data_IF_995331619290
#
_entry.id   IF_995331619290
#
_cell.length_a   1.000
_cell.length_b   1.000
_cell.length_c   1.000
_cell.angle_alpha   90.00
_cell.angle_beta   90.00
_cell.angle_gamma   90.00
#
_symmetry.space_group_name_H-M   'P 1'
#
loop_
_entity.id
_entity.type
_entity.pdbx_description
1 polymer ?
#
# COMPACT_ATOMS: atom_id res chain seq x y z
N UNK A 1 8.19 -10.80 -12.72
CA UNK A 1 8.72 -10.85 -13.82
C UNK A 1 9.05 -9.10 -14.31
N UNK A 2 10.62 -8.89 -14.37
CA UNK A 2 10.96 -7.63 -14.67
C UNK A 2 9.58 -7.29 -15.77
N UNK A 3 9.38 -5.79 -15.82
CA UNK A 3 8.19 -5.55 -16.95
C UNK A 3 9.18 -4.66 -18.05
N UNK A 4 8.93 -5.34 -19.45
CA UNK A 4 10.07 -4.33 -20.19
C UNK A 4 9.56 -4.00 -21.27
N UNK A 5 9.29 -2.80 -21.78
CA UNK A 5 9.07 -1.71 -22.65
C UNK A 5 7.83 -1.12 -22.49
N UNK A 6 7.92 -0.38 -21.18
CA UNK A 6 6.65 0.42 -20.52
C UNK A 6 7.56 1.70 -20.39
N UNK A 7 6.45 2.36 -20.58
CA UNK A 7 6.92 4.06 -19.83
C UNK A 7 6.22 4.36 -19.28
N UNK A 8 7.03 4.84 -18.05
CA UNK A 8 6.43 5.79 -16.75
C UNK A 8 5.89 7.21 -16.70
N UNK A 9 5.05 7.46 -16.38
CA UNK A 9 4.60 8.79 -16.41
C UNK A 9 4.82 9.14 -14.93
N UNK A 10 5.11 10.43 -14.02
CA UNK A 10 4.82 10.69 -13.13
C UNK A 10 5.13 12.14 -12.83
N UNK A 11 3.63 12.59 -12.02
CA UNK A 11 3.90 14.34 -11.54
C UNK A 11 3.65 14.15 -10.02
N UNK A 12 4.07 15.00 -9.51
CA UNK A 12 4.05 14.89 -7.77
C UNK A 12 4.21 16.23 -7.46
N UNK A 13 3.35 17.06 -6.59
CA UNK A 13 3.36 18.64 -5.33
C UNK A 13 3.45 17.46 -4.02
N UNK A 14 4.24 18.93 -3.60
CA UNK A 14 5.19 18.40 -2.11
C UNK A 14 4.59 19.83 -1.53
N UNK A 15 4.00 20.16 -0.39
CA UNK A 15 3.61 20.80 0.31
C UNK A 15 4.27 20.80 2.05
N UNK A 16 4.73 21.23 2.66
CA UNK A 16 5.00 21.41 3.48
C UNK A 16 5.10 22.85 4.46
N UNK A 17 4.46 22.68 5.96
CA UNK A 17 4.04 23.92 6.77
C UNK A 17 4.88 23.52 8.65
N UNK A 18 5.58 24.36 8.71
CA UNK A 18 6.57 24.44 9.62
C UNK A 18 5.55 25.72 11.15
N UNK A 19 5.30 24.54 12.37
CA UNK A 19 4.84 25.28 13.28
C UNK A 19 5.69 26.54 13.83
N UNK A 20 5.27 27.12 14.64
CA UNK A 20 6.06 28.28 15.29
C UNK A 20 6.70 27.46 16.88
N UNK A 21 7.93 27.99 17.11
CA UNK A 21 8.89 27.62 18.02
C UNK A 21 7.68 27.31 19.01
N UNK A 22 8.14 26.05 19.29
CA UNK A 22 7.34 25.46 20.88
C UNK A 22 5.83 25.64 20.51
N UNK A 23 5.11 25.30 19.34
CA UNK A 23 3.83 24.68 18.93
C UNK A 23 3.32 23.11 18.82
N UNK A 24 2.71 22.54 19.39
CA UNK A 24 2.25 21.43 19.51
C UNK A 24 2.73 20.69 18.21
N UNK A 25 1.80 21.24 16.96
CA UNK A 25 2.55 20.77 15.64
C UNK A 25 3.51 21.15 14.85
N UNK A 26 4.43 20.55 14.85
CA UNK A 26 5.70 21.45 14.61
C UNK A 26 6.41 21.57 12.95
N UNK A 27 5.15 20.38 12.31
CA UNK A 27 5.74 20.05 10.79
C UNK A 27 4.19 19.26 10.36
N UNK A 28 3.85 19.90 9.25
CA UNK A 28 3.11 19.01 8.35
C UNK A 28 3.53 19.12 7.09
N UNK A 29 3.55 17.93 6.49
CA UNK A 29 3.81 17.67 5.04
C UNK A 29 2.78 16.88 4.24
N UNK A 30 2.46 17.25 3.18
CA UNK A 30 1.54 17.13 2.23
C UNK A 30 1.90 16.74 0.92
N UNK A 31 1.80 15.05 0.01
CA UNK A 31 2.57 15.52 -1.02
C UNK A 31 1.45 14.56 -1.84
N UNK A 32 1.15 15.05 -2.98
CA UNK A 32 0.22 14.40 -3.70
C UNK A 32 -0.03 13.92 -5.56
N UNK A 33 -0.05 13.31 -6.26
CA UNK A 33 0.59 13.42 -7.29
C UNK A 33 -0.28 12.15 -8.28
N UNK A 34 -0.20 11.86 -9.49
CA UNK A 34 -0.32 10.80 -10.06
C UNK A 34 0.56 10.34 -10.44
N UNK A 35 0.32 9.00 -11.14
CA UNK A 35 1.10 7.61 -11.91
C UNK A 35 0.47 7.11 -13.02
N UNK A 36 1.28 7.24 -14.36
CA UNK A 36 1.11 6.56 -14.96
C UNK A 36 1.85 5.63 -15.96
N UNK A 37 1.46 4.36 -15.95
CA UNK A 37 2.00 3.13 -16.91
C UNK A 37 1.34 2.43 -17.64
N UNK A 38 2.54 2.61 -19.42
CA UNK A 38 1.99 2.69 -20.58
C UNK A 38 2.79 1.25 -21.35
N UNK A 39 2.29 0.69 -22.22
CA UNK A 39 2.97 0.53 -23.04
C UNK A 39 3.56 1.07 -24.06
N UNK A 40 4.88 1.03 -24.27
CA UNK A 40 5.72 1.91 -25.70
C UNK A 40 5.25 2.05 -26.52
N UNK A 41 4.41 1.25 -27.24
CA UNK A 41 3.91 1.12 -28.32
C UNK A 41 2.58 1.44 -28.34
N UNK A 42 1.80 1.93 -27.16
CA UNK A 42 0.68 2.22 -26.85
C UNK A 42 0.68 3.34 -26.01
N UNK A 43 1.79 4.50 -26.16
CA UNK A 43 2.06 5.69 -25.29
C UNK A 43 1.16 6.56 -25.41
N UNK A 44 0.87 7.08 -24.36
CA UNK A 44 -0.16 8.40 -24.56
C UNK A 44 -1.91 7.99 -24.75
N UNK A 45 -2.18 6.42 -25.01
CA UNK A 45 -3.56 5.55 -25.30
C UNK A 45 -3.90 5.61 -23.88
N UNK A 46 -4.32 4.05 -24.14
CA UNK A 46 -5.14 3.30 -23.09
C UNK A 46 -3.86 2.55 -22.11
N UNK A 47 -3.72 3.24 -20.51
CA UNK A 47 -2.57 3.18 -19.73
C UNK A 47 -2.68 1.68 -19.22
N UNK A 48 -1.80 0.71 -18.75
CA UNK A 48 -1.69 -0.30 -18.63
C UNK A 48 -2.64 -0.17 -16.81
N UNK A 49 -1.61 0.89 -16.17
CA UNK A 49 -1.88 1.27 -14.51
C UNK A 49 -2.02 2.53 -14.86
N UNK A 50 -2.82 2.83 -13.93
CA UNK A 50 -2.84 4.36 -13.31
C UNK A 50 -3.25 4.75 -11.77
N UNK A 51 -2.40 5.31 -10.75
CA UNK A 51 -2.86 5.64 -9.55
C UNK A 51 -2.65 7.08 -9.40
N UNK A 52 -3.37 7.67 -8.77
CA UNK A 52 -3.47 8.99 -7.72
C UNK A 52 -2.91 9.15 -6.48
N UNK A 53 -1.78 9.32 -5.56
CA UNK A 53 -1.93 9.11 -4.31
C UNK A 53 -1.72 10.70 -3.82
N UNK A 54 -2.47 10.20 -1.98
CA UNK A 54 -2.07 11.64 -1.07
C UNK A 54 -1.18 11.08 -0.01
N UNK A 55 -0.21 11.74 0.37
CA UNK A 55 0.09 11.41 1.82
C UNK A 55 0.03 12.69 2.92
N UNK A 56 -0.05 11.94 3.63
CA UNK A 56 0.17 13.02 4.77
C UNK A 56 1.21 12.63 5.60
N UNK A 57 1.91 13.88 6.38
CA UNK A 57 2.81 13.55 7.38
C UNK A 57 2.89 14.66 8.26
N UNK A 58 2.56 14.57 9.42
CA UNK A 58 2.38 15.19 10.76
C UNK A 58 2.97 14.78 11.93
N UNK A 59 4.35 15.86 11.95
CA UNK A 59 4.89 15.70 13.50
C UNK A 59 4.91 16.76 14.39
N UNK A 60 4.56 16.05 15.69
CA UNK A 60 3.81 16.74 16.93
C UNK A 60 4.72 16.92 17.37
N UNK A 61 5.39 17.80 18.59
CA UNK A 61 6.00 18.23 19.86
C UNK A 61 6.24 17.17 20.34
N UNK A 62 7.49 16.62 20.91
CA UNK A 62 8.62 15.19 21.38
C UNK A 62 8.59 14.42 20.70
N UNK A 63 8.31 14.75 19.61
CA UNK A 63 8.60 13.67 18.04
C UNK A 63 7.79 12.26 17.90
N UNK A 64 6.51 12.79 18.39
CA UNK A 64 5.30 12.13 17.34
C UNK A 64 5.43 12.40 15.92
N UNK A 65 5.05 10.83 15.32
CA UNK A 65 4.69 11.65 13.95
C UNK A 65 3.35 10.33 13.50
N UNK A 66 2.36 10.90 13.15
CA UNK A 66 1.44 10.27 11.95
C UNK A 66 1.34 10.43 10.81
N UNK A 67 1.43 9.11 9.83
CA UNK A 67 1.54 9.99 8.57
C UNK A 67 0.24 8.78 8.38
N UNK A 68 -0.51 8.87 7.36
CA UNK A 68 -1.44 8.56 6.32
C UNK A 68 -1.09 8.51 5.20
N UNK A 69 -1.54 7.96 4.26
CA UNK A 69 -1.61 7.27 2.45
C UNK A 69 -2.94 6.97 2.43
N UNK A 70 -3.45 7.44 0.98
CA UNK A 70 -4.43 7.28 0.26
C UNK A 70 -4.18 7.12 -1.19
N UNK A 71 -4.48 6.29 -1.81
CA UNK A 71 -4.21 5.79 -3.07
C UNK A 71 -5.92 5.61 -3.50
N UNK A 72 -5.91 5.96 -4.88
CA UNK A 72 -6.75 5.24 -5.33
C UNK A 72 -5.82 4.66 -6.80
N UNK A 73 -6.51 3.58 -7.76
CA UNK A 73 -5.74 3.19 -8.38
C UNK A 73 -6.70 2.02 -9.49
N UNK A 74 -5.89 2.08 -10.77
CA UNK A 74 -6.28 1.11 -11.76
C UNK A 74 -5.61 0.46 -12.65
N UNK A 75 -5.63 -0.84 -12.65
CA UNK A 75 -4.93 -2.02 -13.67
C UNK A 75 -5.60 -2.68 -14.61
N UNK A 76 -5.36 -2.67 -15.40
CA UNK A 76 -5.50 -3.81 -16.52
C UNK A 76 -4.64 -4.77 -16.46
N UNK A 77 -6.11 -5.83 -16.40
CA UNK A 77 -4.92 -6.65 -16.62
C UNK A 77 -4.85 -7.57 -18.12
N UNK A 78 -4.01 -7.69 -18.19
CA UNK A 78 -3.78 -8.48 -19.83
C UNK A 78 -4.17 -9.79 -19.94
N UNK A 79 -4.90 -10.29 -20.42
CA UNK A 79 -5.36 -12.00 -19.75
C UNK A 79 -4.17 -12.68 -21.34
N UNK A 80 -3.87 -12.44 -22.61
CA UNK A 80 -2.56 -12.96 -22.91
C UNK A 80 -1.20 -12.86 -22.30
N UNK A 81 -0.81 -11.95 -21.29
CA UNK A 81 0.40 -12.37 -20.36
C UNK A 81 0.05 -13.52 -19.48
N UNK A 82 -1.26 -13.78 -19.33
CA UNK A 82 -1.61 -15.24 -18.22
C UNK A 82 -1.66 -16.43 -19.13
N UNK A 83 -2.12 -16.57 -20.44
CA UNK A 83 -2.89 -17.69 -21.23
C UNK A 83 -2.18 -19.11 -21.01
N UNK A 84 -0.81 -19.05 -20.11
CA UNK A 84 0.16 -20.08 -20.12
C UNK A 84 0.52 -20.81 -18.71
N UNK A 85 -0.53 -19.96 -18.28
CA UNK A 85 -0.47 -20.22 -16.62
C UNK A 85 -2.26 -21.07 -16.12
N UNK A 86 -1.86 -22.11 -15.13
CA UNK A 86 -2.64 -22.88 -14.95
C UNK A 86 -2.48 -22.87 -13.15
N UNK A 87 -3.68 -22.95 -12.47
CA UNK A 87 -3.86 -23.28 -11.14
C UNK A 87 -5.00 -24.24 -11.04
N UNK A 88 -4.10 -24.91 -9.98
CA UNK A 88 -4.65 -25.98 -9.16
C UNK A 88 -6.03 -25.47 -8.12
N UNK A 89 -7.16 -26.05 -8.27
CA UNK A 89 -8.37 -25.98 -7.75
C UNK A 89 -9.25 -27.20 -6.73
N UNK A 90 -7.86 -28.04 -6.83
CA UNK A 90 -8.44 -29.69 -5.79
C UNK A 90 -8.82 -30.35 -6.62
N UNK A 91 -9.58 -29.87 -7.67
CA UNK A 91 -10.26 -30.97 -8.80
C UNK A 91 -9.12 -31.19 -10.25
N UNK A 92 -7.66 -30.21 -9.77
CA UNK A 92 -7.02 -30.96 -10.96
C UNK A 92 -6.94 -29.10 -11.60
N UNK A 93 -5.84 -29.35 -12.96
CA UNK A 93 -5.49 -27.71 -12.90
C UNK A 93 -6.48 -27.43 -14.63
N UNK A 94 -6.52 -25.96 -14.24
CA UNK A 94 -7.25 -25.37 -14.76
C UNK A 94 -6.88 -24.02 -15.35
N UNK A 95 -7.23 -23.50 -16.48
CA UNK A 95 -5.75 -22.46 -17.19
C UNK A 95 -6.73 -21.54 -16.31
N UNK A 96 -5.35 -20.40 -15.97
CA UNK A 96 -5.77 -19.22 -15.44
C UNK A 96 -6.44 -18.14 -16.16
N UNK A 97 -7.79 -17.50 -15.23
CA UNK A 97 -8.65 -17.05 -16.00
C UNK A 97 -8.73 -15.49 -14.95
N UNK A 98 -7.71 -14.55 -15.15
CA UNK A 98 -7.87 -13.35 -13.84
C UNK A 98 -9.21 -12.44 -14.73
N UNK A 99 -9.48 -11.28 -13.76
CA UNK A 99 -9.97 -10.21 -14.14
C UNK A 99 -9.47 -9.14 -15.48
N UNK A 100 -10.23 -8.66 -16.13
CA UNK A 100 -9.70 -8.10 -17.13
C UNK A 100 -9.35 -6.19 -16.81
N UNK A 101 -9.84 -6.10 -15.82
CA UNK A 101 -9.48 -4.68 -15.10
C UNK A 101 -9.74 -4.95 -13.99
N UNK A 102 -9.24 -3.58 -12.97
CA UNK A 102 -9.84 -3.17 -11.35
C UNK A 102 -9.46 -1.85 -11.68
N UNK A 103 -10.72 -0.93 -12.05
CA UNK A 103 -11.18 0.15 -12.14
C UNK A 103 -10.63 1.00 -10.72
N UNK A 104 -11.43 0.57 -9.44
CA UNK A 104 -11.61 1.49 -8.40
C UNK A 104 -11.20 0.54 -7.49
N UNK A 105 -9.53 -0.02 -7.59
CA UNK A 105 -8.68 -0.15 -6.10
C UNK A 105 -8.10 1.04 -5.45
N UNK A 106 -8.27 0.61 -4.50
CA UNK A 106 -7.69 1.42 -3.28
C UNK A 106 -7.00 0.83 -2.11
N UNK A 107 -5.83 2.12 -2.01
CA UNK A 107 -5.44 1.50 -0.62
C UNK A 107 -5.17 2.87 0.37
N UNK A 108 -5.53 2.25 1.41
CA UNK A 108 -5.67 3.36 2.43
C UNK A 108 -4.78 2.80 3.81
N UNK A 109 -3.66 3.89 4.49
CA UNK A 109 -2.78 3.44 5.46
C UNK A 109 -3.10 4.53 6.38
N UNK A 110 -2.64 4.13 7.61
CA UNK A 110 -2.21 5.50 8.55
C UNK A 110 -1.47 4.68 9.73
N UNK A 111 -0.56 5.74 10.16
CA UNK A 111 0.74 4.67 10.99
C UNK A 111 1.17 6.13 11.75
N UNK A 112 1.07 5.39 13.29
CA UNK A 112 1.33 6.06 14.37
C UNK A 112 1.97 6.09 14.75
N UNK A 113 3.46 6.52 15.09
CA UNK A 113 4.85 6.32 15.95
C UNK A 113 4.97 6.88 16.80
N UNK A 114 5.38 6.45 18.22
CA UNK A 114 6.18 6.93 19.45
C UNK A 114 7.43 7.63 18.99
N UNK A 115 7.79 8.93 19.89
CA UNK A 115 8.95 9.40 20.40
C UNK A 115 9.95 8.23 20.16
N UNK A 116 11.41 8.31 19.70
CA UNK A 116 12.61 7.41 19.95
C UNK A 116 12.39 8.17 21.43
N UNK A 117 12.36 7.20 22.75
CA UNK A 117 12.92 7.04 24.08
C UNK A 117 14.12 6.58 23.82
N UNK A 118 14.78 6.86 25.15
CA UNK A 118 16.47 6.06 24.94
C UNK A 118 16.06 4.75 25.54
N UNK A 119 15.00 4.07 25.80
CA UNK A 119 14.80 3.20 26.27
C UNK A 119 13.53 2.40 25.61
N UNK A 120 12.46 3.03 24.52
CA UNK A 120 11.51 2.31 24.14
C UNK A 120 11.29 3.08 22.85
N UNK A 121 10.75 2.27 21.90
CA UNK A 121 9.73 3.10 20.87
C UNK A 121 9.16 2.26 20.06
N UNK A 122 7.69 2.74 19.64
CA UNK A 122 6.61 1.69 18.99
C UNK A 122 6.21 2.63 17.82
N UNK A 123 5.57 1.48 17.31
CA UNK A 123 4.88 2.07 16.31
C UNK A 123 3.60 0.89 15.96
N UNK A 124 2.18 1.40 15.08
CA UNK A 124 1.05 1.11 14.91
C UNK A 124 0.54 1.63 13.60
N UNK A 125 0.57 0.24 12.43
CA UNK A 125 0.21 0.73 11.30
C UNK A 125 -1.22 0.01 11.38
N UNK A 126 -2.10 0.94 10.54
CA UNK A 126 -3.70 -0.05 9.94
C UNK A 126 -3.79 0.27 8.76
N UNK A 127 -4.04 -0.54 7.72
CA UNK A 127 -4.26 -0.51 6.56
C UNK A 127 -5.56 -1.23 5.46
N UNK A 128 -6.23 -0.60 4.64
CA UNK A 128 -7.31 -1.49 4.40
C UNK A 128 -7.15 -0.82 2.49
N UNK A 129 -7.02 -1.89 1.69
CA UNK A 129 -7.18 -2.00 0.29
C UNK A 129 -7.71 -2.92 -0.26
N UNK A 130 -7.97 -2.47 -1.59
CA UNK A 130 -9.01 -3.49 -2.65
C UNK A 130 -8.26 -3.75 -3.46
N UNK A 131 -8.04 -4.49 -4.40
CA UNK A 131 -7.17 -5.16 -5.21
C UNK A 131 -7.62 -6.36 -6.03
N UNK A 132 -6.53 -6.75 -6.41
CA UNK A 132 -6.72 -8.10 -7.14
C UNK A 132 -6.26 -9.52 -6.14
N UNK A 133 -7.16 -10.58 -6.16
CA UNK A 133 -6.48 -11.59 -5.66
C UNK A 133 -6.31 -12.51 -6.80
N UNK A 134 -4.96 -12.52 -6.73
CA UNK A 134 -4.28 -13.07 -8.06
C UNK A 134 -4.35 -14.90 -7.90
N UNK A 135 -4.08 -15.19 -6.75
CA UNK A 135 -4.80 -17.04 -7.27
C UNK A 135 -6.31 -17.20 -7.17
N UNK A 136 -7.16 -16.11 -7.52
CA UNK A 136 -8.21 -16.59 -7.39
C UNK A 136 -8.67 -15.64 -9.06
N UNK A 137 -7.99 -14.90 -9.38
CA UNK A 137 -8.23 -13.94 -10.62
C UNK A 137 -9.63 -13.22 -10.18
N UNK A 138 -9.93 -12.98 -9.37
CA UNK A 138 -11.26 -12.13 -8.55
C UNK A 138 -10.48 -10.76 -7.75
N UNK A 139 -11.15 -10.15 -7.43
CA UNK A 139 -11.30 -8.74 -6.75
C UNK A 139 -11.62 -8.90 -4.89
N UNK A 140 -10.80 -7.96 -4.21
CA UNK A 140 -11.06 -8.60 -2.75
C UNK A 140 -10.38 -7.30 -1.97
N UNK A 141 -10.91 -6.64 -0.81
CA UNK A 141 -10.32 -6.29 0.37
C UNK A 141 -9.40 -7.01 1.45
N UNK A 142 -8.28 -6.03 1.11
CA UNK A 142 -7.57 -6.57 2.20
C UNK A 142 -7.30 -5.85 3.71
N UNK A 143 -7.47 -6.29 4.53
CA UNK A 143 -7.51 -5.42 6.05
C UNK A 143 -6.10 -5.71 6.61
N UNK A 144 -5.25 -4.88 6.63
CA UNK A 144 -3.97 -5.04 7.69
C UNK A 144 -3.67 -4.39 9.25
N UNK A 145 -3.75 -4.98 10.18
CA UNK A 145 -2.81 -4.10 11.22
C UNK A 145 -1.74 -4.60 11.63
N UNK A 146 -0.48 -4.07 11.95
CA UNK A 146 0.82 -4.05 12.32
C UNK A 146 1.15 -3.24 13.87
N UNK A 147 2.01 -3.75 14.33
CA UNK A 147 2.34 -3.40 15.48
C UNK A 147 3.91 -3.49 15.54
N UNK A 148 4.66 -2.74 16.16
CA UNK A 148 5.98 -2.82 16.66
C UNK A 148 6.37 -2.21 17.93
N UNK A 149 7.54 -2.80 18.61
CA UNK A 149 7.69 -2.17 19.71
C UNK A 149 9.07 -2.62 19.77
N UNK A 150 10.22 -1.68 20.08
CA UNK A 150 11.83 -1.93 20.35
C UNK A 150 11.90 -1.17 21.82
N UNK A 151 12.45 -2.32 22.64
CA UNK A 151 12.66 -1.70 24.09
C UNK A 151 14.43 -1.96 23.91
N UNK A 152 14.93 -1.12 24.69
CA UNK A 152 16.15 -1.25 24.95
C UNK A 152 16.23 -1.14 26.78
N UNK A 153 16.23 -1.96 27.40
CA UNK A 153 16.25 -1.68 28.76
C UNK A 153 17.69 -1.73 30.04
N UNK A 154 18.69 -2.00 28.54
CA UNK A 154 20.03 -1.51 29.15
C UNK A 154 20.86 -1.37 27.66
N UNK A 155 21.95 -0.50 27.92
CA UNK A 155 22.70 -0.02 27.15
C UNK A 155 23.08 -1.48 26.03
N UNK A 156 23.26 -2.42 26.60
CA UNK A 156 23.89 -3.76 25.92
C UNK A 156 22.80 -4.85 25.28
N UNK A 157 21.35 -4.44 25.81
CA UNK A 157 20.06 -5.47 25.48
C UNK A 157 19.28 -4.38 24.91
N UNK A 158 18.90 -5.06 23.95
CA UNK A 158 17.31 -4.74 22.64
C UNK A 158 16.79 -5.50 22.28
N UNK A 159 15.37 -5.94 22.61
CA UNK A 159 14.79 -6.51 22.28
C UNK A 159 13.73 -5.76 21.80
N UNK A 160 13.11 -6.42 20.38
CA UNK A 160 12.57 -5.94 18.95
C UNK A 160 11.49 -6.93 18.92
N UNK A 161 10.43 -6.47 18.87
CA UNK A 161 8.70 -7.45 18.61
C UNK A 161 7.93 -6.61 17.74
N UNK A 162 7.89 -7.60 16.51
CA UNK A 162 6.89 -7.12 15.95
C UNK A 162 5.69 -7.97 15.17
N UNK A 163 4.60 -7.51 15.05
CA UNK A 163 2.71 -8.53 14.57
C UNK A 163 2.86 -8.09 13.62
N UNK A 164 1.92 -8.88 12.59
CA UNK A 164 0.98 -8.36 11.73
C UNK A 164 -0.42 -9.38 12.19
N UNK A 165 -0.97 -8.83 11.59
CA UNK A 165 -2.63 -9.23 11.37
C UNK A 165 -2.82 -8.73 10.02
N UNK A 166 -3.33 -10.27 9.21
CA UNK A 166 -4.00 -9.45 7.74
C UNK A 166 -5.30 -10.73 7.91
N UNK A 167 -6.00 -9.91 7.35
CA UNK A 167 -7.26 -10.68 6.72
C UNK A 167 -7.95 -10.21 5.18
N UNK A 168 -7.76 -11.12 3.90
CA UNK A 168 -8.37 -10.89 2.99
C UNK A 168 -9.42 -11.68 2.95
N UNK A 169 -10.59 -10.58 2.19
CA UNK A 169 -12.33 -10.70 2.25
C UNK A 169 -12.58 -10.82 0.60
N UNK A 170 -13.26 -11.63 -0.07
CA UNK A 170 -13.84 -11.55 -1.39
C UNK A 170 -14.92 -10.45 -1.81
N UNK A 171 -14.64 -9.52 -2.62
CA UNK A 171 -16.01 -8.39 -3.14
C UNK A 171 -17.12 -9.57 -3.20
N UNK A 172 -16.82 -10.55 -3.81
CA UNK A 172 -18.19 -10.87 -4.54
C UNK A 172 -19.11 -11.38 -3.79
N UNK A 173 -18.87 -12.12 -2.47
CA UNK A 173 -19.74 -12.98 -1.37
C UNK A 173 -19.13 -12.37 0.19
N UNK A 174 -17.96 -11.36 0.06
CA UNK A 174 -17.49 -11.13 1.65
C UNK A 174 -16.63 -12.11 2.46
N UNK A 175 -16.91 -13.37 2.00
CA UNK A 175 -16.31 -14.82 2.62
C UNK A 175 -14.27 -14.55 2.20
N UNK A 176 -14.12 -15.01 3.73
CA UNK A 176 -12.56 -14.84 3.54
C UNK A 176 -12.08 -16.12 2.33
N UNK A 177 -10.41 -15.13 2.32
CA UNK A 177 -9.62 -15.81 1.35
C UNK A 177 -8.65 -16.46 3.13
N UNK A 178 -8.56 -17.65 2.76
CA UNK A 178 -7.73 -18.76 3.89
C UNK A 178 -6.53 -19.16 2.98
#
# INVERSE_FOLDING_TARGET
>A
VPRTNIVTGRAFNRISFYGARGAFLEQIQMFAGPTVIWRYDQFGNDPLEGSESFDLSLTARGGWRLSGHAEHDYTDIQNGDYAAYTVDRGAGQVPYAPLSSVEDGFLFSSTLTTPTWQTANASAKISRSRGVIFPEGSAGFETRLTGSLALRPTSSIRIAYSQTFSRIRRDRDGSEFA
#
